data_IF_350187811406
#
_entry.id   IF_350187811406
#
_cell.length_a   1.000
_cell.length_b   1.000
_cell.length_c   1.000
_cell.angle_alpha   90.00
_cell.angle_beta   90.00
_cell.angle_gamma   90.00
#
_symmetry.space_group_name_H-M   'P 1'
#
loop_
_entity.id
_entity.type
_entity.pdbx_description
1 polymer ?
#
# COMPACT_ATOMS: atom_id res chain seq x y z
N UNK A 1 -22.01 -5.56 -0.18
CA UNK A 1 -22.10 -3.91 -0.14
C UNK A 1 -21.13 -3.37 -0.75
N UNK A 2 -19.43 -3.73 -0.29
CA UNK A 2 -18.62 -3.09 -0.88
C UNK A 2 -18.03 -2.88 -2.31
N UNK A 3 -18.71 -4.50 -2.96
CA UNK A 3 -18.09 -5.03 -4.14
C UNK A 3 -19.20 -3.63 -5.32
N UNK A 4 -20.07 -3.70 -4.78
CA UNK A 4 -21.44 -2.78 -5.28
C UNK A 4 -20.74 -1.87 -5.59
N UNK A 5 -20.49 -0.71 -4.24
CA UNK A 5 -20.27 0.37 -3.89
C UNK A 5 -19.03 0.35 -5.34
N UNK A 6 -17.95 -0.37 -5.67
CA UNK A 6 -16.94 0.06 -6.41
C UNK A 6 -17.14 -0.71 -8.01
N UNK A 7 -18.69 -1.02 -7.94
CA UNK A 7 -18.85 -1.54 -9.44
C UNK A 7 -19.86 0.05 -9.84
N UNK A 8 -20.76 1.04 -9.10
CA UNK A 8 -20.56 1.75 -9.24
C UNK A 8 -20.06 3.19 -9.41
N UNK A 9 -19.01 2.53 -8.43
CA UNK A 9 -18.40 4.11 -8.58
C UNK A 9 -17.16 4.02 -10.19
N UNK A 10 -17.20 2.72 -10.63
CA UNK A 10 -16.04 2.46 -12.29
C UNK A 10 -17.36 2.93 -12.50
N UNK A 11 -18.46 2.83 -13.03
CA UNK A 11 -19.02 3.16 -14.00
C UNK A 11 -20.22 4.77 -14.16
N UNK A 12 -19.83 5.46 -13.00
CA UNK A 12 -20.50 6.68 -12.39
C UNK A 12 -19.12 7.64 -13.15
N UNK A 13 -17.73 7.36 -12.83
CA UNK A 13 -16.90 7.63 -13.04
C UNK A 13 -16.67 9.14 -12.33
N UNK A 14 -17.50 9.07 -10.85
CA UNK A 14 -17.72 10.47 -10.11
C UNK A 14 -17.03 10.56 -8.70
N UNK A 15 -16.28 11.43 -8.21
CA UNK A 15 -15.35 11.46 -6.57
C UNK A 15 -16.88 11.50 -5.90
N UNK A 16 -16.12 10.34 -4.66
CA UNK A 16 -17.46 9.77 -3.87
C UNK A 16 -16.51 10.56 -2.93
N UNK A 17 -17.28 11.35 -1.91
CA UNK A 17 -16.82 11.44 -0.30
C UNK A 17 -17.86 10.41 0.27
N UNK A 18 -16.61 9.63 1.19
CA UNK A 18 -16.97 8.54 2.24
C UNK A 18 -16.94 8.47 3.59
N UNK A 19 -17.91 8.55 4.24
CA UNK A 19 -17.36 8.94 5.86
C UNK A 19 -17.23 7.70 6.46
N UNK A 20 -16.30 7.24 7.28
CA UNK A 20 -16.28 5.52 7.90
C UNK A 20 -15.58 5.88 9.28
N UNK A 21 -15.84 5.25 10.30
CA UNK A 21 -14.83 4.63 11.44
C UNK A 21 -14.12 3.34 11.57
N UNK A 22 -14.38 2.91 10.32
CA UNK A 22 -13.62 1.69 9.81
C UNK A 22 -12.35 1.65 8.99
N UNK A 23 -11.16 1.72 9.24
CA UNK A 23 -10.07 1.57 8.82
C UNK A 23 -9.64 0.70 8.01
N UNK A 24 -10.21 -0.30 7.51
CA UNK A 24 -10.28 -1.78 7.31
C UNK A 24 -10.93 -1.45 5.96
N UNK A 25 -12.26 -0.86 6.05
CA UNK A 25 -12.75 -0.51 5.17
C UNK A 25 -12.62 0.62 4.07
N UNK A 26 -11.69 2.07 4.83
CA UNK A 26 -11.12 3.02 4.11
C UNK A 26 -10.37 2.27 3.18
N UNK A 27 -9.22 1.67 3.59
CA UNK A 27 -8.07 0.90 3.28
C UNK A 27 -8.13 0.22 1.96
N UNK A 28 -9.89 -0.52 1.74
CA UNK A 28 -10.19 -1.33 0.62
C UNK A 28 -10.95 -0.60 -0.35
N UNK A 29 -11.54 0.71 -0.13
CA UNK A 29 -12.14 1.18 -0.80
C UNK A 29 -11.56 3.00 -1.46
N UNK A 30 -10.63 3.38 -0.77
CA UNK A 30 -10.61 4.82 -1.15
C UNK A 30 -9.16 4.85 -1.72
N UNK A 31 -9.02 5.94 -2.68
CA UNK A 31 -7.95 5.86 -3.53
C UNK A 31 -7.44 7.02 -2.80
N UNK A 32 -7.95 8.02 -1.91
CA UNK A 32 -7.41 8.81 -0.73
C UNK A 32 -8.30 9.42 0.53
N UNK A 33 -7.75 9.58 1.95
CA UNK A 33 -8.48 9.31 3.19
C UNK A 33 -7.55 10.72 4.22
N UNK A 34 -8.29 11.23 4.57
CA UNK A 34 -8.12 12.19 5.46
C UNK A 34 -8.48 11.82 6.74
N UNK A 35 -7.36 11.73 7.85
CA UNK A 35 -8.01 11.69 9.06
C UNK A 35 -8.03 13.01 10.15
N UNK A 36 -9.45 12.58 10.72
CA UNK A 36 -9.55 13.81 11.57
C UNK A 36 -9.66 13.82 12.75
N UNK A 37 -9.49 14.73 13.98
CA UNK A 37 -9.50 15.45 15.04
C UNK A 37 -9.98 16.36 15.17
N UNK A 38 -11.01 16.67 16.08
CA UNK A 38 -12.00 17.54 16.81
C UNK A 38 -12.15 18.59 15.46
N UNK A 39 -12.26 18.46 14.61
CA UNK A 39 -13.04 19.15 13.26
C UNK A 39 -11.53 19.26 12.37
N UNK A 40 -10.30 19.29 12.57
CA UNK A 40 -9.08 19.54 11.92
C UNK A 40 -8.81 17.88 11.35
N UNK A 41 -8.15 18.38 9.90
CA UNK A 41 -7.52 17.24 9.34
C UNK A 41 -6.15 17.01 9.90
N UNK A 42 -6.02 15.58 10.14
CA UNK A 42 -4.24 16.02 10.93
C UNK A 42 -3.77 14.86 9.78
N UNK A 43 -4.02 14.25 8.98
CA UNK A 43 -3.33 13.72 8.16
C UNK A 43 -3.73 13.19 6.95
N UNK A 44 -3.99 13.67 5.75
CA UNK A 44 -4.19 13.20 4.48
C UNK A 44 -3.66 12.72 3.62
N UNK A 45 -3.62 11.46 2.62
CA UNK A 45 -2.52 10.69 1.86
C UNK A 45 -3.79 10.12 1.20
N UNK A 46 -2.40 8.76 0.69
CA UNK A 46 -2.90 7.40 -0.14
C UNK A 46 -3.48 6.46 1.33
N UNK A 47 -4.30 6.18 1.83
CA UNK A 47 -4.73 4.61 2.92
C UNK A 47 -3.16 4.02 3.73
N UNK A 48 -2.70 3.63 2.94
CA UNK A 48 -1.38 3.00 2.93
C UNK A 48 -0.27 3.66 3.32
N UNK A 49 0.06 4.68 3.07
CA UNK A 49 0.98 5.52 3.62
C UNK A 49 0.71 6.14 4.74
N UNK A 50 -0.51 6.46 4.59
CA UNK A 50 -0.82 6.74 6.34
C UNK A 50 -0.93 5.46 7.01
N UNK A 51 -0.94 4.57 7.17
CA UNK A 51 -0.60 3.30 7.79
C UNK A 51 1.24 3.31 7.87
N UNK A 52 1.81 3.04 6.85
CA UNK A 52 3.30 3.12 7.11
C UNK A 52 3.88 4.34 7.17
N UNK A 53 3.34 5.79 7.46
CA UNK A 53 3.85 7.12 7.95
C UNK A 53 3.55 7.68 8.57
N UNK A 54 2.43 7.05 10.01
CA UNK A 54 1.47 8.10 10.36
C UNK A 54 2.39 9.40 11.03
N UNK A 55 1.76 10.43 11.40
CA UNK A 55 2.55 12.04 11.46
C UNK A 55 2.28 11.78 12.55
N UNK A 56 1.54 11.44 13.76
CA UNK A 56 1.30 11.71 15.21
C UNK A 56 1.70 10.10 15.38
N UNK A 57 0.98 10.10 17.32
CA UNK A 57 0.42 9.07 17.94
C UNK A 57 -0.34 8.47 17.68
N UNK A 58 -1.87 9.89 17.71
CA UNK A 58 -2.85 9.51 17.43
C UNK A 58 -3.41 8.83 16.14
N UNK A 59 -2.64 9.48 15.17
CA UNK A 59 -2.66 8.20 13.56
C UNK A 59 -2.30 6.93 14.01
N UNK A 60 -1.10 7.02 14.41
CA UNK A 60 -0.27 5.40 14.94
C UNK A 60 -1.23 4.41 15.56
N UNK A 61 -1.99 5.52 16.95
CA UNK A 61 -3.25 4.15 17.26
C UNK A 61 -4.29 3.70 16.69
N UNK A 62 -4.87 5.14 15.93
CA UNK A 62 -6.09 4.90 14.65
C UNK A 62 -5.69 3.40 13.69
N UNK A 63 -4.57 3.64 13.44
CA UNK A 63 -3.68 2.87 12.09
C UNK A 63 -3.31 1.35 12.93
N UNK A 64 -3.41 1.37 14.59
CA UNK A 64 -2.55 -0.10 14.70
C UNK A 64 -2.45 -1.25 14.23
N UNK A 65 -3.65 -1.53 14.33
CA UNK A 65 -3.90 -3.26 14.08
C UNK A 65 -4.41 -3.45 13.23
N UNK A 66 -4.43 -2.40 11.80
CA UNK A 66 -4.61 -3.13 10.60
C UNK A 66 -3.51 -3.60 10.04
N UNK A 67 -4.28 -4.83 9.36
CA UNK A 67 -2.99 -6.01 8.44
C UNK A 67 -2.79 -5.05 7.60
N UNK A 68 -1.53 -4.42 7.28
CA UNK A 68 -1.64 -3.43 6.20
C UNK A 68 -1.15 -4.21 5.19
N UNK A 69 -0.50 -5.08 5.49
CA UNK A 69 0.50 -6.07 4.83
C UNK A 69 -0.67 -6.65 3.77
N UNK A 70 -2.14 -6.85 4.11
CA UNK A 70 -2.45 -7.40 3.00
C UNK A 70 -3.13 -6.39 2.00
N UNK A 71 -2.75 -5.48 1.89
CA UNK A 71 -3.49 -4.22 1.26
C UNK A 71 -2.09 -3.62 0.23
N UNK A 72 -0.74 -4.09 0.69
CA UNK A 72 0.56 -3.50 -0.18
C UNK A 72 0.19 -4.61 -2.30
N UNK A 73 1.13 -3.55 -2.51
CA UNK A 73 0.84 -3.91 -3.92
C UNK A 73 1.84 -3.54 -4.30
N UNK A 74 2.48 -4.20 -5.61
CA UNK A 74 3.44 -3.44 -6.30
C UNK A 74 4.09 -2.33 -5.84
N UNK A 75 3.38 -1.37 -6.75
CA UNK A 75 3.67 0.11 -6.80
C UNK A 75 4.38 1.02 -5.05
N UNK A 76 3.91 -0.08 -4.19
CA UNK A 76 4.10 0.52 -2.77
C UNK A 76 5.67 -0.27 -2.02
N UNK A 77 5.76 -1.00 -3.21
CA UNK A 77 7.53 -2.03 -2.76
C UNK A 77 8.49 -1.82 -3.85
N UNK A 78 8.51 -0.66 -4.66
CA UNK A 78 9.22 -0.03 -6.05
C UNK A 78 10.33 0.14 -5.33
N UNK A 79 11.57 -0.37 -5.53
CA UNK A 79 12.91 0.45 -5.64
C UNK A 79 13.42 0.69 -6.50
N UNK A 80 14.50 1.46 -6.65
CA UNK A 80 15.24 2.25 -7.79
C UNK A 80 15.99 1.22 -8.16
N UNK A 81 15.88 0.56 -9.58
CA UNK A 81 17.44 0.03 -9.69
C UNK A 81 18.35 -0.16 -9.54
N UNK A 82 19.24 -0.66 -8.82
CA UNK A 82 20.80 -0.95 -9.03
C UNK A 82 21.48 -1.13 -10.34
N UNK A 83 21.07 -1.82 -11.22
CA UNK A 83 21.50 -3.01 -11.98
C UNK A 83 20.74 -2.72 -12.82
N UNK A 84 20.76 -3.14 -14.61
CA UNK A 84 19.99 -2.97 -15.24
C UNK A 84 18.82 -4.16 -15.19
N UNK A 85 17.49 -4.24 -15.85
CA UNK A 85 16.87 -4.91 -15.08
C UNK A 85 15.83 -5.98 -16.32
N UNK A 86 17.04 -5.95 -17.61
CA UNK A 86 17.28 -6.76 -18.45
C UNK A 86 17.19 -8.06 -18.19
N UNK A 87 15.77 -9.13 -17.98
CA UNK A 87 15.24 -10.50 -18.68
C UNK A 87 14.78 -10.66 -16.96
N UNK A 88 14.50 -9.56 -16.26
CA UNK A 88 13.64 -9.65 -15.29
C UNK A 88 12.42 -9.92 -15.50
N UNK A 89 11.54 -10.80 -14.90
CA UNK A 89 9.62 -11.28 -14.75
C UNK A 89 9.46 -9.69 -14.21
N UNK A 90 8.32 -9.29 -15.19
CA UNK A 90 7.70 -8.17 -15.80
C UNK A 90 5.92 -8.75 -14.72
N UNK A 91 5.49 -7.43 -13.60
CA UNK A 91 4.98 -7.17 -12.71
C UNK A 91 3.86 -5.86 -13.10
N UNK A 92 2.85 -6.13 -12.78
CA UNK A 92 1.64 -4.63 -12.85
C UNK A 92 1.89 -4.03 -11.68
N UNK A 93 2.07 -2.96 -11.57
CA UNK A 93 2.10 -1.98 -10.26
C UNK A 93 0.99 -2.17 -9.41
N UNK A 94 -0.77 -2.85 -10.26
CA UNK A 94 -1.43 -3.12 -8.97
C UNK A 94 -1.45 -4.43 -8.55
N UNK A 95 -0.05 -5.59 -9.07
CA UNK A 95 -0.60 -6.94 -8.46
C UNK A 95 -0.19 -6.68 -6.78
N UNK A 96 -0.86 -7.06 -6.03
CA UNK A 96 -1.16 -8.11 -4.84
C UNK A 96 -0.21 -8.49 -4.56
N UNK A 97 0.72 -7.77 -2.80
CA UNK A 97 1.50 -8.50 -2.54
C UNK A 97 1.59 -10.29 -2.10
N UNK A 98 0.33 -10.83 -2.21
CA UNK A 98 0.30 -12.24 -2.04
C UNK A 98 0.33 -13.01 -3.58
N UNK A 99 0.40 -12.20 -4.10
CA UNK A 99 0.59 -13.10 -6.24
C UNK A 99 2.37 -12.45 -6.06
N UNK A 100 2.77 -11.69 -5.31
CA UNK A 100 4.19 -11.21 -5.50
C UNK A 100 5.27 -11.92 -4.72
N UNK A 101 4.66 -12.54 -3.55
CA UNK A 101 5.69 -13.12 -3.03
C UNK A 101 5.87 -14.67 -3.48
N UNK A 102 5.28 -15.30 -4.36
CA UNK A 102 5.12 -16.71 -4.89
C UNK A 102 6.68 -16.31 -5.98
N UNK A 103 6.52 -15.70 -6.76
CA UNK A 103 6.87 -14.99 -7.78
C UNK A 103 8.42 -14.68 -7.38
N UNK A 104 8.75 -13.68 -6.32
CA UNK A 104 10.05 -13.32 -5.98
C UNK A 104 10.41 -14.34 -4.95
N UNK A 105 10.23 -15.12 -4.39
CA UNK A 105 10.59 -16.77 -3.97
C UNK A 105 11.53 -16.99 -5.11
N UNK A 106 11.20 -17.24 -6.46
CA UNK A 106 11.49 -17.71 -7.88
C UNK A 106 12.81 -17.23 -8.15
N UNK A 107 12.72 -15.83 -7.55
CA UNK A 107 13.50 -14.95 -8.43
C UNK A 107 15.13 -14.34 -7.51
N UNK A 108 16.53 -14.66 -8.43
CA UNK A 108 17.13 -14.46 -7.64
C UNK A 108 17.68 -12.85 -7.59
N UNK A 109 16.78 -12.25 -8.61
CA UNK A 109 17.14 -10.68 -8.95
C UNK A 109 16.40 -9.88 -8.76
N UNK A 110 15.17 -10.24 -8.44
CA UNK A 110 13.80 -9.82 -7.90
C UNK A 110 12.57 -9.56 -9.36
N UNK A 111 11.48 -8.58 -9.53
CA UNK A 111 10.78 -8.46 -10.35
C UNK A 111 10.84 -7.41 -10.74
N UNK A 112 10.69 -6.87 -12.29
CA UNK A 112 10.11 -5.75 -12.72
C UNK A 112 8.78 -4.95 -12.93
N UNK A 113 8.85 -3.85 -12.28
CA UNK A 113 7.16 -3.60 -12.21
C UNK A 113 6.70 -2.73 -13.20
N UNK A 114 5.71 -2.89 -13.74
CA UNK A 114 5.68 -2.14 -14.85
C UNK A 114 3.86 -1.09 -14.58
N UNK A 115 3.78 0.35 -15.42
CA UNK A 115 2.90 0.43 -15.54
C UNK A 115 2.08 0.03 -16.42
N UNK A 116 0.36 0.20 -16.44
CA UNK A 116 -0.35 0.00 -17.77
C UNK A 116 0.05 0.13 -19.17
N UNK A 117 1.23 1.13 -19.32
CA UNK A 117 1.87 1.42 -20.77
C UNK A 117 2.54 0.61 -21.20
N UNK A 118 2.90 -0.77 -19.99
CA UNK A 118 4.30 -1.67 -19.86
C UNK A 118 5.50 -0.70 -19.93
N UNK A 119 5.55 0.73 -19.08
CA UNK A 119 6.65 1.33 -18.90
C UNK A 119 7.33 0.62 -17.74
N UNK A 120 8.59 0.71 -17.31
CA UNK A 120 9.00 0.43 -16.19
C UNK A 120 9.16 1.48 -14.98
N UNK A 121 8.83 1.45 -13.82
CA UNK A 121 8.64 1.83 -12.83
C UNK A 121 9.64 1.78 -12.23
N UNK A 122 9.93 0.49 -11.60
CA UNK A 122 11.38 0.09 -11.01
C UNK A 122 11.18 -1.98 -10.86
N UNK A 123 12.05 -1.76 -9.42
CA UNK A 123 12.12 -3.38 -8.96
C UNK A 123 12.04 -3.52 -7.99
N UNK A 124 11.63 -4.90 -7.76
CA UNK A 124 11.17 -5.41 -6.25
C UNK A 124 11.76 -6.31 -5.53
N UNK A 125 12.92 -6.54 -4.80
CA UNK A 125 13.59 -7.31 -4.17
C UNK A 125 13.09 -7.75 -3.17
N UNK A 126 13.25 -9.43 -2.70
CA UNK A 126 13.12 -9.58 -1.49
C UNK A 126 13.49 -9.11 -0.48
N UNK A 127 14.66 -8.68 -0.59
CA UNK A 127 15.21 -7.13 0.65
C UNK A 127 14.60 -6.46 0.79
N UNK A 128 13.94 -6.04 -0.37
CA UNK A 128 12.82 -4.54 -0.18
C UNK A 128 11.69 -4.89 0.66
N UNK A 129 10.95 -5.80 0.30
CA UNK A 129 9.66 -6.50 0.94
C UNK A 129 10.18 -6.70 2.55
N UNK A 130 11.37 -7.50 2.96
CA UNK A 130 11.54 -7.38 4.37
C UNK A 130 11.90 -5.96 4.92
N UNK A 131 12.30 -5.09 4.26
CA UNK A 131 12.62 -3.58 4.81
C UNK A 131 11.44 -3.23 5.30
N UNK A 132 10.09 -3.03 4.27
CA UNK A 132 9.18 -2.71 4.18
C UNK A 132 8.28 -3.20 5.30
N UNK A 133 8.06 -4.69 5.38
CA UNK A 133 7.55 -5.21 6.53
C UNK A 133 8.33 -5.33 7.96
N UNK A 134 9.52 -4.87 7.96
CA UNK A 134 9.96 -4.53 9.23
C UNK A 134 10.48 -3.25 9.62
N UNK A 135 10.23 -2.43 8.82
CA UNK A 135 9.50 -0.72 9.63
C UNK A 135 8.31 -0.76 9.63
N UNK A 136 7.66 -1.23 9.41
CA UNK A 136 6.15 -1.05 9.47
C UNK A 136 5.99 -1.89 11.06
N UNK A 137 6.82 -2.98 11.05
CA UNK A 137 6.61 -3.96 12.45
C UNK A 137 7.10 -3.33 13.55
N UNK A 138 8.56 -2.65 13.19
CA UNK A 138 9.26 -1.74 14.63
C UNK A 138 8.63 -0.66 15.23
N UNK A 139 7.74 -0.09 14.32
CA UNK A 139 6.68 0.98 14.62
C UNK A 139 5.63 0.39 16.02
N UNK A 140 5.02 -0.55 15.64
CA UNK A 140 4.53 -1.39 16.97
C UNK A 140 5.22 -2.33 17.96
N UNK A 141 6.30 -2.38 17.95
CA UNK A 141 6.98 -2.79 19.30
C UNK A 141 7.49 -1.57 20.54
N UNK A 142 7.56 -0.75 20.26
CA UNK A 142 7.79 0.59 20.72
C UNK A 142 6.91 1.06 21.88
N UNK A 143 5.44 1.06 21.84
CA UNK A 143 4.44 1.08 22.21
C UNK A 143 3.62 0.10 23.50
N UNK A 144 4.46 -1.08 23.68
CA UNK A 144 4.69 -1.70 24.77
C UNK A 144 4.99 -1.55 25.95
N UNK A 145 5.32 -0.71 26.34
CA UNK A 145 6.16 -0.28 27.73
C UNK A 145 5.40 0.49 28.84
#
# INVERSE_FOLDING_TARGET
MQDEFMKIQSVLNKSIVFITHDFVEALRIADRMAIMRDGFIVQFGRPIDIVMNPVDEYVRDFTGDVPFERFLKAEDLIEKPKSSTDNLKTISRTTPIQEILPQLADSKNGLAVVDDKNKELGIITPQGVINVMASAGSKKVQNKK
#
